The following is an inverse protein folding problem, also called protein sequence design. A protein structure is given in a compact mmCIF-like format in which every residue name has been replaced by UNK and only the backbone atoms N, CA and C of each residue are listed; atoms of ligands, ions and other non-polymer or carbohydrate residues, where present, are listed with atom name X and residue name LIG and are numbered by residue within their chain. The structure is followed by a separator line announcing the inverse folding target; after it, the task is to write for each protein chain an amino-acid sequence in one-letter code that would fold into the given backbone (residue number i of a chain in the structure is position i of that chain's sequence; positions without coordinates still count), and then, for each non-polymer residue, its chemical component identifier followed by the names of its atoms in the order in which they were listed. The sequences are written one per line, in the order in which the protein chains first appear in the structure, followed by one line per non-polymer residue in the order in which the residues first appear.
data_IF_488019339581
#
_entry.id   IF_488019339581
#
_cell.length_a   1.000
_cell.length_b   1.000
_cell.length_c   1.000
_cell.angle_alpha   90.00
_cell.angle_beta   90.00
_cell.angle_gamma   90.00
#
_symmetry.space_group_name_H-M   'P 1'
#
loop_
_entity.id
_entity.type
_entity.pdbx_description
1 polymer ?
#
# COMPACT_ATOMS: atom_id res chain seq x y z
N UNK A 1 52.52 -5.76 -9.12
CA UNK A 1 51.72 -6.73 -8.51
C UNK A 1 50.24 -5.77 -7.45
N UNK A 2 50.63 -4.90 -6.72
CA UNK A 2 49.38 -4.57 -5.66
C UNK A 2 48.11 -4.04 -6.74
N UNK A 3 48.08 -3.16 -7.90
CA UNK A 3 47.47 -2.60 -8.93
C UNK A 3 46.36 -3.43 -8.86
N UNK A 4 46.60 -4.64 -9.53
CA UNK A 4 45.42 -5.40 -10.43
C UNK A 4 44.48 -5.95 -9.43
N UNK A 5 45.24 -6.56 -7.52
CA UNK A 5 44.70 -6.83 -6.61
C UNK A 5 43.69 -5.59 -5.79
N UNK A 6 43.94 -4.35 -6.20
CA UNK A 6 43.43 -3.20 -5.69
C UNK A 6 42.08 -3.15 -6.37
N UNK A 7 41.90 -3.36 -8.06
CA UNK A 7 41.05 -3.17 -8.96
C UNK A 7 40.08 -3.79 -8.42
N UNK A 8 40.59 -5.34 -8.27
CA UNK A 8 39.85 -6.88 -8.10
C UNK A 8 38.81 -6.52 -6.93
N UNK A 9 39.72 -6.37 -5.95
CA UNK A 9 39.21 -5.40 -4.39
C UNK A 9 37.94 -4.79 -4.38
N UNK A 10 38.54 -3.43 -5.23
CA UNK A 10 37.19 -2.51 -5.49
C UNK A 10 35.83 -3.37 -6.61
N UNK A 11 36.60 -3.76 -7.47
CA UNK A 11 35.16 -4.27 -8.30
C UNK A 11 34.34 -5.78 -7.57
N UNK A 12 35.11 -5.98 -6.64
CA UNK A 12 34.38 -7.51 -5.85
C UNK A 12 33.51 -6.56 -4.78
N UNK A 13 33.89 -5.47 -4.28
CA UNK A 13 33.18 -4.53 -3.42
C UNK A 13 32.09 -4.07 -4.01
N UNK A 14 32.10 -2.76 -5.00
CA UNK A 14 31.07 -2.19 -5.85
C UNK A 14 29.95 -3.88 -6.57
N UNK A 15 30.68 -4.76 -6.90
CA UNK A 15 29.81 -5.93 -7.04
C UNK A 15 28.67 -6.07 -5.73
N UNK A 16 29.16 -6.38 -4.80
CA UNK A 16 28.57 -7.26 -3.62
C UNK A 16 27.63 -5.86 -3.16
N UNK A 17 28.18 -4.43 -3.38
CA UNK A 17 27.27 -3.22 -2.48
C UNK A 17 26.22 -3.16 -3.64
N UNK A 18 26.12 -3.33 -5.08
CA UNK A 18 25.26 -3.42 -6.17
C UNK A 18 23.76 -4.23 -5.71
N UNK A 19 24.54 -5.62 -5.50
CA UNK A 19 23.82 -6.75 -5.23
C UNK A 19 22.87 -6.54 -3.86
N UNK A 20 23.21 -5.66 -3.32
CA UNK A 20 22.96 -5.46 -1.68
C UNK A 20 21.84 -4.70 -1.76
N UNK A 21 21.90 -3.70 -2.52
CA UNK A 21 21.02 -2.58 -2.57
C UNK A 21 19.76 -2.87 -3.72
N UNK A 22 19.71 -4.24 -4.98
CA UNK A 22 19.01 -4.54 -5.44
C UNK A 22 17.79 -5.57 -4.89
N UNK A 23 16.40 -5.07 -4.69
CA UNK A 23 15.40 -6.13 -4.42
C UNK A 23 15.23 -7.51 -5.05
N UNK A 24 15.49 -8.21 -4.45
CA UNK A 24 15.48 -9.94 -5.37
C UNK A 24 14.32 -9.76 -6.50
N UNK A 25 14.27 -10.20 -7.37
CA UNK A 25 13.04 -10.42 -8.15
C UNK A 25 11.91 -11.29 -7.18
N UNK A 26 10.83 -10.92 -7.60
CA UNK A 26 9.90 -10.80 -6.95
C UNK A 26 8.77 -12.65 -7.29
N UNK A 27 9.13 -13.52 -6.57
CA UNK A 27 8.08 -14.23 -6.92
C UNK A 27 6.20 -14.55 -7.78
N UNK A 28 6.18 -14.26 -8.55
CA UNK A 28 4.84 -14.11 -9.38
C UNK A 28 4.14 -15.75 -9.07
N UNK A 29 2.92 -14.82 -8.20
CA UNK A 29 1.70 -16.09 -7.96
C UNK A 29 1.75 -16.85 -9.10
N UNK A 30 1.13 -18.35 -9.31
CA UNK A 30 1.43 -19.03 -10.36
C UNK A 30 2.36 -19.36 -11.20
N UNK A 31 3.39 -19.03 -11.09
CA UNK A 31 4.66 -19.28 -11.66
C UNK A 31 5.29 -20.41 -10.97
N UNK A 32 6.33 -20.95 -12.57
CA UNK A 32 6.92 -22.43 -11.90
C UNK A 32 7.20 -22.78 -10.20
N UNK A 33 7.82 -21.31 -9.74
CA UNK A 33 8.63 -21.51 -8.67
C UNK A 33 7.75 -20.17 -7.54
N UNK A 34 6.55 -20.19 -7.67
CA UNK A 34 5.85 -19.03 -7.01
C UNK A 34 4.81 -19.64 -6.04
N UNK A 35 4.28 -18.61 -5.28
CA UNK A 35 2.72 -18.94 -4.40
C UNK A 35 1.72 -19.65 -5.61
N UNK A 36 1.25 -20.61 -4.71
CA UNK A 36 -0.04 -20.75 -5.74
C UNK A 36 -1.14 -19.20 -5.60
N UNK A 37 -1.97 -19.81 -6.35
CA UNK A 37 -3.15 -18.36 -6.77
C UNK A 37 -4.47 -19.47 -5.89
N UNK A 38 -4.90 -18.20 -5.32
CA UNK A 38 -6.03 -18.60 -4.76
C UNK A 38 -7.21 -17.83 -4.52
N UNK A 39 -6.97 -16.37 -5.22
CA UNK A 39 -8.22 -15.66 -5.60
C UNK A 39 -8.32 -14.96 -6.72
N UNK A 40 -9.35 -14.78 -6.77
CA UNK A 40 -10.06 -14.36 -8.31
C UNK A 40 -9.06 -13.06 -8.78
N UNK A 41 -8.14 -13.17 -10.25
CA UNK A 41 -7.63 -12.25 -10.39
C UNK A 41 -7.95 -11.27 -12.06
N UNK A 42 -7.48 -10.34 -12.13
CA UNK A 42 -8.18 -9.91 -13.65
C UNK A 42 -6.68 -9.46 -14.36
N UNK A 43 -6.49 -9.53 -15.52
CA UNK A 43 -5.33 -9.62 -16.26
C UNK A 43 -5.40 -8.12 -16.99
N UNK A 44 -4.80 -7.12 -16.94
CA UNK A 44 -4.37 -6.02 -16.95
C UNK A 44 -3.91 -5.86 -18.62
N UNK A 45 -3.80 -4.83 -19.49
CA UNK A 45 -3.15 -4.62 -21.08
C UNK A 45 -2.31 -4.67 -21.37
N UNK A 46 -1.45 -4.66 -20.15
CA UNK A 46 0.29 -4.58 -19.92
C UNK A 46 0.78 -6.28 -19.64
N UNK A 47 -0.52 -6.69 -18.90
CA UNK A 47 -0.14 -8.89 -19.38
C UNK A 47 -0.05 -9.10 -17.55
N UNK A 48 0.22 -7.94 -16.78
CA UNK A 48 0.16 -8.19 -14.62
C UNK A 48 -1.33 -8.30 -14.42
N UNK A 49 -1.62 -9.13 -13.58
CA UNK A 49 -2.50 -9.87 -13.31
C UNK A 49 -3.05 -8.80 -11.41
N UNK A 50 -3.87 -8.62 -11.57
CA UNK A 50 -4.57 -8.00 -10.08
C UNK A 50 -5.21 -9.20 -9.22
N UNK A 51 -5.10 -9.17 -8.23
CA UNK A 51 -6.24 -10.06 -7.38
C UNK A 51 -7.14 -9.32 -6.83
N UNK A 52 -8.11 -9.55 -6.37
CA UNK A 52 -9.43 -9.11 -6.39
C UNK A 52 -9.89 -9.87 -5.08
N UNK A 53 -11.33 -8.82 -4.51
CA UNK A 53 -12.10 -9.63 -3.52
C UNK A 53 -13.47 -8.34 -3.77
N UNK A 54 -14.84 -9.26 -3.78
CA UNK A 54 -15.95 -8.39 -4.00
C UNK A 54 -17.02 -8.87 -2.48
N UNK A 55 -17.43 -7.69 -2.17
CA UNK A 55 -18.41 -7.83 -1.26
C UNK A 55 -19.46 -7.32 -1.21
N UNK A 56 -20.87 -7.72 -0.62
CA UNK A 56 -22.08 -6.81 -0.35
C UNK A 56 -22.66 -6.73 -1.12
N UNK A 57 -23.77 -5.97 -2.08
CA UNK A 57 -24.69 -6.18 -2.77
C UNK A 57 -23.73 -6.45 -4.30
N UNK A 58 -24.72 -7.60 -4.57
CA UNK A 58 -24.27 -7.88 -5.84
C UNK A 58 -24.16 -6.44 -7.09
N UNK A 59 -23.32 -6.68 -8.09
CA UNK A 59 -22.57 -5.39 -8.53
C UNK A 59 -23.87 -4.83 -9.47
N UNK A 60 -25.00 -5.82 -10.26
CA UNK A 60 -26.10 -5.74 -10.83
C UNK A 60 -27.55 -4.86 -10.37
N UNK A 61 -27.19 -4.76 -8.80
CA UNK A 61 -28.31 -4.37 -8.16
C UNK A 61 -28.02 -3.13 -7.41
N UNK A 62 -26.02 -2.75 -7.32
CA UNK A 62 -25.60 -1.67 -6.26
C UNK A 62 -25.92 -0.47 -7.04
N UNK A 63 -26.44 0.22 -6.23
CA UNK A 63 -26.23 1.86 -6.67
C UNK A 63 -25.02 2.37 -6.58
N UNK A 64 -24.32 2.22 -5.34
CA UNK A 64 -22.96 2.58 -4.93
C UNK A 64 -21.88 1.38 -5.21
N UNK A 65 -20.74 1.87 -5.95
CA UNK A 65 -19.88 1.02 -6.21
C UNK A 65 -18.56 1.45 -5.70
N UNK A 66 -18.00 0.78 -4.98
CA UNK A 66 -16.95 1.61 -4.17
C UNK A 66 -15.67 0.57 -4.05
N UNK A 67 -14.41 1.37 -4.72
CA UNK A 67 -13.09 0.59 -4.74
C UNK A 67 -11.90 1.03 -3.74
N UNK A 68 -12.05 -0.30 -2.74
CA UNK A 68 -11.13 0.21 -1.55
C UNK A 68 -9.85 -0.07 -1.83
N UNK A 69 -9.05 0.57 -1.25
CA UNK A 69 -7.29 0.63 -1.63
C UNK A 69 -6.82 0.49 -0.37
N UNK A 70 -6.37 -0.66 -0.05
CA UNK A 70 -5.73 -1.00 1.08
C UNK A 70 -4.11 -0.36 1.13
N UNK A 71 -3.64 0.32 2.54
CA UNK A 71 -2.51 0.75 2.91
C UNK A 71 -1.47 -0.38 2.83
N UNK A 72 -0.84 0.03 3.81
CA UNK A 72 0.76 -0.25 3.73
C UNK A 72 1.01 -1.48 4.38
N UNK A 73 1.27 -2.98 4.28
CA UNK A 73 1.54 -4.28 5.12
C UNK A 73 -0.37 -4.64 5.40
N UNK A 74 -0.94 -4.66 4.26
CA UNK A 74 -2.84 -5.05 4.18
C UNK A 74 -2.80 -6.07 2.92
N UNK A 75 -3.55 -5.75 2.84
CA UNK A 75 -4.09 -6.32 1.38
C UNK A 75 -5.37 -6.04 0.85
N UNK A 76 -6.31 -6.65 -0.28
CA UNK A 76 -7.61 -6.90 -0.46
C UNK A 76 -8.31 -7.62 0.79
N UNK A 77 -8.14 -8.36 1.53
CA UNK A 77 -8.74 -9.50 2.77
C UNK A 77 -8.79 -8.20 4.16
N UNK A 78 -8.64 -6.90 3.82
CA UNK A 78 -9.31 -6.19 4.93
C UNK A 78 -10.57 -5.85 5.18
N UNK A 79 -11.35 -5.67 6.40
CA UNK A 79 -12.44 -5.91 6.58
C UNK A 79 -12.77 -4.35 7.32
N UNK A 80 -13.62 -3.54 6.47
CA UNK A 80 -14.61 -2.42 6.82
C UNK A 80 -15.21 -2.76 8.09
N UNK A 81 -15.04 -2.22 9.12
CA UNK A 81 -16.32 -1.92 10.29
C UNK A 81 -17.71 -1.56 10.10
N UNK A 82 -17.93 -1.51 8.64
CA UNK A 82 -19.06 -0.98 8.28
C UNK A 82 -20.69 -2.45 8.82
N UNK A 83 -21.76 -1.87 9.54
CA UNK A 83 -22.97 -2.76 9.51
C UNK A 83 -23.39 -3.45 8.27
N UNK A 84 -23.70 -4.67 8.45
CA UNK A 84 -24.30 -5.53 6.77
C UNK A 84 -25.36 -4.82 6.46
N UNK A 85 -26.14 -4.77 7.27
CA UNK A 85 -27.64 -3.85 6.90
C UNK A 85 -27.55 -2.42 6.21
N UNK A 86 -26.40 -1.87 6.59
CA UNK A 86 -26.29 -0.26 6.03
C UNK A 86 -25.67 -0.54 4.59
N UNK A 87 -25.09 -1.29 4.27
CA UNK A 87 -24.20 -2.13 3.17
C UNK A 87 -25.76 -2.41 2.25
N UNK A 88 -26.31 -3.19 3.00
CA UNK A 88 -27.73 -3.51 2.20
C UNK A 88 -28.58 -2.45 1.92
N UNK A 89 -29.32 -1.85 3.07
CA UNK A 89 -29.97 -0.74 2.48
C UNK A 89 -29.44 0.23 1.64
N UNK A 90 -28.23 0.71 2.04
CA UNK A 90 -27.59 1.64 0.45
C UNK A 90 -27.38 0.85 -0.42
N UNK A 91 -27.62 -0.15 -0.60
CA UNK A 91 -27.10 -1.20 -1.93
C UNK A 91 -25.46 -0.79 -2.37
N UNK A 92 -24.71 -1.13 -1.22
CA UNK A 92 -23.18 -1.06 -1.79
C UNK A 92 -22.65 -2.57 -2.09
N UNK A 93 -21.43 -1.95 -3.40
CA UNK A 93 -20.91 -2.89 -3.87
C UNK A 93 -19.36 -2.51 -3.76
N UNK A 94 -18.71 -3.21 -2.53
CA UNK A 94 -17.21 -3.07 -2.84
C UNK A 94 -16.49 -4.19 -3.42
N UNK A 95 -15.18 -3.57 -3.98
CA UNK A 95 -14.37 -4.06 -4.61
C UNK A 95 -13.01 -3.87 -4.06
N UNK A 96 -12.19 -4.98 -3.41
CA UNK A 96 -10.94 -4.23 -2.71
C UNK A 96 -9.98 -5.39 -3.51
N UNK A 97 -9.10 -4.91 -3.81
CA UNK A 97 -7.80 -5.36 -4.80
C UNK A 97 -6.68 -5.30 -3.99
N UNK A 98 -5.50 -6.37 -4.39
CA UNK A 98 -4.01 -6.38 -3.58
C UNK A 98 -3.70 -5.47 -4.98
N UNK A 99 -2.77 -4.65 -4.24
CA UNK A 99 -2.34 -3.67 -5.26
C UNK A 99 -0.91 -4.12 -6.24
N UNK A 100 -0.24 -3.58 -6.58
CA UNK A 100 0.68 -3.77 -7.00
C UNK A 100 2.08 -4.36 -6.88
N UNK A 101 2.16 -5.48 -6.51
CA UNK A 101 2.99 -5.90 -5.57
C UNK A 101 3.03 -6.83 -4.62
N UNK A 102 1.69 -6.76 -4.12
CA UNK A 102 1.14 -6.46 -2.75
C UNK A 102 0.23 -8.30 -3.16
N UNK A 103 0.04 -8.93 -2.09
CA UNK A 103 -0.78 -10.30 -1.82
C UNK A 103 -0.50 -11.46 -3.61
N UNK A 104 -1.46 -11.71 -4.27
CA UNK A 104 -1.46 -12.25 -5.24
C UNK A 104 -1.59 -11.42 -6.60
N UNK A 105 -1.50 -9.84 -6.24
CA UNK A 105 -1.20 -9.39 -7.85
C UNK A 105 0.26 -9.52 -8.40
N UNK A 106 0.95 -8.77 -9.14
CA UNK A 106 1.55 -9.10 -10.55
C UNK A 106 2.02 -7.77 -9.82
N UNK A 107 3.56 -7.78 -9.54
CA UNK A 107 4.70 -6.47 -9.36
C UNK A 107 4.56 -5.64 -10.51
N UNK A 108 4.60 -4.14 -10.23
CA UNK A 108 5.10 -3.33 -11.19
C UNK A 108 6.78 -2.63 -10.93
N UNK A 109 7.48 -2.78 -11.45
CA UNK A 109 8.45 -2.52 -11.32
C UNK A 109 8.97 -0.84 -11.83
N UNK A 110 8.15 -0.17 -12.45
CA UNK A 110 7.87 0.85 -13.36
C UNK A 110 7.02 1.51 -12.43
N UNK A 111 6.44 1.68 -11.24
CA UNK A 111 5.28 2.01 -10.19
C UNK A 111 5.04 3.31 -10.54
N UNK A 112 4.20 3.95 -10.71
CA UNK A 112 4.17 5.64 -10.11
C UNK A 112 2.53 5.47 -9.78
N UNK A 113 2.28 6.90 -9.14
CA UNK A 113 1.22 7.14 -9.02
C UNK A 113 0.22 7.21 -9.98
N UNK A 114 0.76 7.81 -11.26
CA UNK A 114 -0.10 7.20 -12.75
C UNK A 114 -0.20 6.28 -12.98
N UNK A 115 0.31 5.17 -12.59
CA UNK A 115 0.08 3.88 -13.38
C UNK A 115 -0.34 3.43 -12.35
N UNK A 116 -0.26 3.28 -10.65
CA UNK A 116 -1.78 2.77 -10.05
C UNK A 116 -3.00 3.58 -9.94
N UNK A 117 -3.17 4.63 -10.37
CA UNK A 117 -4.36 5.29 -10.91
C UNK A 117 -4.83 4.63 -12.05
N UNK A 118 -4.15 4.24 -13.21
CA UNK A 118 -4.33 3.75 -14.40
C UNK A 118 -5.03 2.04 -14.10
N UNK A 119 -4.12 1.59 -13.60
CA UNK A 119 -4.48 0.09 -12.72
C UNK A 119 -5.21 -0.12 -12.69
N UNK A 120 -6.17 1.03 -11.29
CA UNK A 120 -7.31 0.74 -10.80
C UNK A 120 -8.49 1.13 -11.91
N UNK A 121 -8.00 2.17 -12.97
CA UNK A 121 -9.08 2.69 -14.10
C UNK A 121 -9.50 1.10 -14.94
N UNK A 122 -8.15 0.28 -15.41
CA UNK A 122 -8.55 -0.80 -16.15
C UNK A 122 -8.75 -1.93 -15.40
N UNK A 123 -8.55 -2.00 -13.64
CA UNK A 123 -9.80 -3.20 -13.08
C UNK A 123 -11.19 -2.87 -12.90
N UNK A 124 -11.41 -1.68 -13.23
CA UNK A 124 -12.91 -1.21 -13.11
C UNK A 124 -13.11 -1.53 -14.74
N UNK A 125 -12.81 -1.08 -15.30
CA UNK A 125 -13.10 -1.30 -17.11
C UNK A 125 -13.43 -3.08 -17.12
N UNK A 126 -12.42 -3.66 -16.93
CA UNK A 126 -11.99 -5.95 -17.26
C UNK A 126 -13.40 -5.90 -16.47
N UNK A 127 -13.63 -5.68 -14.51
CA UNK A 127 -14.40 -6.12 -14.02
C UNK A 127 -16.09 -5.58 -14.47
N UNK A 128 -15.55 -4.74 -15.28
CA UNK A 128 -17.22 -3.74 -15.71
C UNK A 128 -18.24 -3.00 -14.21
N UNK A 129 -17.07 -2.62 -13.43
CA UNK A 129 -17.72 -1.72 -12.48
C UNK A 129 -18.29 -0.41 -13.07
N UNK A 130 -18.35 -0.42 -14.45
CA UNK A 130 -19.64 0.85 -14.76
C UNK A 130 -18.06 2.01 -15.37
N UNK A 131 -19.39 2.74 -15.51
CA UNK A 131 -18.33 4.21 -16.19
C UNK A 131 -18.10 5.10 -14.89
N UNK A 132 -18.64 5.30 -13.51
CA UNK A 132 -17.78 5.97 -12.57
C UNK A 132 -18.25 5.29 -11.27
N UNK A 133 -17.23 5.36 -10.54
CA UNK A 133 -17.02 4.35 -9.39
C UNK A 133 -16.81 5.72 -7.96
N UNK A 134 -16.81 5.20 -7.09
CA UNK A 134 -16.31 5.65 -5.67
C UNK A 134 -14.79 4.89 -5.35
N UNK A 135 -14.00 5.80 -4.87
CA UNK A 135 -12.87 5.07 -4.60
C UNK A 135 -12.23 5.66 -2.73
N UNK A 136 -12.18 4.44 -2.06
CA UNK A 136 -11.53 4.91 -0.38
C UNK A 136 -10.04 4.33 -0.61
N UNK A 137 -9.40 5.40 0.11
CA UNK A 137 -7.91 5.43 0.30
C UNK A 137 -7.52 5.36 1.61
N UNK A 138 -7.36 4.27 1.78
CA UNK A 138 -6.48 4.15 3.34
C UNK A 138 -5.09 3.92 3.79
N UNK A 139 -5.02 5.21 4.53
CA UNK A 139 -3.25 5.32 4.81
C UNK A 139 -2.58 5.55 3.57
N UNK A 140 -1.65 4.64 3.86
CA UNK A 140 -0.75 4.47 2.23
C UNK A 140 -2.07 4.33 0.80
N UNK A 141 -3.04 3.96 1.14
CA UNK A 141 -3.77 3.34 -0.20
C UNK A 141 -4.86 5.25 -0.58
N UNK A 142 -3.94 6.26 0.04
CA UNK A 142 -4.97 7.20 0.15
C UNK A 142 -4.18 8.39 -1.36
N UNK A 143 -2.92 7.83 -1.66
CA UNK A 143 -1.70 8.18 -2.76
C UNK A 143 -2.61 7.57 -4.09
N UNK A 144 -3.25 7.06 -4.30
CA UNK A 144 -3.28 6.11 -5.49
C UNK A 144 -4.81 6.31 -5.33
N UNK A 145 -5.55 6.75 -4.34
CA UNK A 145 -7.36 7.87 -4.57
C UNK A 145 -6.79 9.20 -4.89
N UNK A 146 -5.50 9.51 -4.64
CA UNK A 146 -5.29 11.27 -4.83
C UNK A 146 -4.71 10.94 -6.39
N UNK A 147 -4.17 10.13 -6.91
CA UNK A 147 -3.61 9.72 -7.93
C UNK A 147 -4.82 9.70 -8.71
N UNK A 148 -6.10 8.99 -8.34
CA UNK A 148 -7.13 8.53 -9.22
C UNK A 148 -7.98 10.06 -9.50
N UNK A 149 -7.85 11.16 -8.58
CA UNK A 149 -8.48 12.30 -8.77
C UNK A 149 -8.05 13.34 -9.39
N UNK A 150 -6.83 13.08 -9.99
CA UNK A 150 -5.99 13.29 -10.60
C UNK A 150 -5.88 13.13 -12.49
N UNK A 151 -5.38 11.74 -12.51
CA UNK A 151 -5.61 11.38 -13.60
C UNK A 151 -6.59 10.36 -14.13
N UNK A 152 -7.41 10.24 -13.71
CA UNK A 152 -9.09 9.93 -13.83
C UNK A 152 -10.11 10.40 -13.42
N UNK A 153 -10.19 11.68 -12.81
CA UNK A 153 -11.02 12.09 -12.40
C UNK A 153 -12.16 12.07 -13.16
N UNK A 154 -12.69 11.52 -14.24
CA UNK A 154 -13.99 11.53 -14.97
C UNK A 154 -14.78 9.99 -14.64
N UNK A 155 -13.41 9.18 -13.96
CA UNK A 155 -14.17 7.88 -13.90
C UNK A 155 -14.51 7.69 -12.18
N UNK A 156 -14.70 8.87 -11.45
CA UNK A 156 -14.85 9.28 -10.00
C UNK A 156 -16.05 9.71 -9.87
N UNK A 157 -16.92 8.98 -9.36
CA UNK A 157 -18.30 9.58 -8.74
C UNK A 157 -17.69 10.53 -7.41
N UNK A 158 -16.56 10.18 -6.54
CA UNK A 158 -16.45 10.77 -5.41
C UNK A 158 -15.23 9.96 -5.30
N UNK A 159 -14.36 10.57 -3.90
CA UNK A 159 -13.39 9.74 -3.26
C UNK A 159 -13.20 10.15 -1.56
N UNK A 160 -12.62 9.16 -0.70
CA UNK A 160 -12.79 9.41 0.59
C UNK A 160 -11.20 9.27 1.14
N UNK A 161 -10.43 9.97 1.83
CA UNK A 161 -8.96 9.86 2.30
C UNK A 161 -9.60 8.93 3.66
N UNK A 162 -8.74 8.26 4.02
CA UNK A 162 -9.45 7.55 5.39
C UNK A 162 -7.61 7.59 5.90
N UNK A 163 -7.29 7.75 6.93
CA UNK A 163 -6.34 8.04 7.97
C UNK A 163 -4.99 8.24 7.01
N UNK A 164 -5.13 9.17 6.09
CA UNK A 164 -3.58 9.58 4.68
C UNK A 164 -2.36 9.83 5.40
N UNK A 165 -1.54 8.91 4.57
CA UNK A 165 0.19 9.24 5.28
C UNK A 165 0.02 10.34 4.42
N UNK A 166 0.97 11.48 5.49
CA UNK A 166 1.27 12.95 5.02
C UNK A 166 2.46 12.93 4.11
N UNK A 167 2.54 13.34 3.25
CA UNK A 167 4.27 13.83 2.70
C UNK A 167 4.47 15.03 3.40
N UNK A 168 6.11 14.55 4.10
CA UNK A 168 6.25 15.49 4.63
C UNK A 168 7.63 16.76 3.62
N UNK A 169 7.45 16.60 2.67
CA UNK A 169 7.98 16.88 1.71
C UNK A 169 7.28 18.55 0.60
N UNK A 170 5.84 18.47 1.23
CA UNK A 170 4.63 18.57 0.44
C UNK A 170 4.80 20.34 0.13
N UNK A 171 5.19 20.32 -0.92
CA UNK A 171 5.47 22.20 -1.56
C UNK A 171 4.10 23.40 -0.85
N UNK A 172 3.12 22.60 -1.38
CA UNK A 172 2.18 23.41 -0.66
C UNK A 172 1.74 23.46 0.80
N UNK A 173 2.49 23.09 1.49
CA UNK A 173 2.24 23.34 2.99
C UNK A 173 3.39 24.18 3.49
N UNK A 174 2.70 24.92 4.82
CA UNK A 174 4.42 25.47 5.16
C UNK A 174 5.22 24.75 5.58
N UNK A 175 6.75 25.31 5.25
CA UNK A 175 8.07 24.56 5.49
C UNK A 175 7.79 24.00 6.72
N UNK A 176 7.44 25.04 7.57
CA UNK A 176 7.75 25.37 9.41
C UNK A 176 6.74 23.72 9.76
N UNK A 177 5.48 23.92 9.42
CA UNK A 177 4.35 22.99 9.93
C UNK A 177 4.96 21.39 9.65
N UNK A 178 5.92 21.46 8.72
CA UNK A 178 6.19 19.78 8.24
C UNK A 178 7.11 19.74 8.77
N UNK A 179 8.07 20.45 8.75
CA UNK A 179 9.16 19.99 10.00
C UNK A 179 8.55 19.60 11.33
N UNK A 180 8.00 20.32 11.61
CA UNK A 180 7.22 20.34 13.10
C UNK A 180 6.67 18.77 13.42
N UNK A 181 5.85 18.95 12.40
CA UNK A 181 4.96 17.52 12.27
C UNK A 181 5.89 16.19 12.00
N UNK A 182 6.75 16.53 10.95
CA UNK A 182 8.27 15.24 10.82
C UNK A 182 8.63 15.25 12.30
N UNK A 183 9.35 16.24 12.90
CA UNK A 183 9.85 16.02 13.82
C UNK A 183 9.11 15.18 15.22
N UNK A 184 7.78 15.36 14.64
CA UNK A 184 6.98 14.26 15.90
C UNK A 184 7.35 12.75 15.71
N UNK A 185 7.79 12.25 14.47
CA UNK A 185 7.98 10.60 14.19
C UNK A 185 8.98 10.49 14.75
N UNK A 186 9.06 9.08 15.39
CA UNK A 186 10.44 8.64 16.27
C UNK A 186 11.09 8.23 15.19
N UNK A 187 12.39 8.67 15.97
CA UNK A 187 13.59 8.58 15.09
C UNK A 187 14.30 7.66 13.80
N UNK A 188 14.14 6.15 14.17
CA UNK A 188 13.46 4.93 13.06
C UNK A 188 12.93 5.73 11.93
N UNK A 189 11.66 6.18 12.40
CA UNK A 189 10.63 6.60 11.02
C UNK A 189 11.11 7.71 10.29
N UNK A 190 11.94 8.51 11.12
CA UNK A 190 12.56 9.65 10.40
C UNK A 190 13.51 9.93 9.75
N UNK A 191 14.24 8.79 9.69
CA UNK A 191 15.74 8.18 9.31
C UNK A 191 15.16 7.32 8.37
N UNK A 192 14.42 6.90 8.57
CA UNK A 192 13.44 5.91 6.85
C UNK A 192 12.49 7.15 5.48
N UNK A 193 12.34 7.77 6.17
CA UNK A 193 11.77 8.96 5.40
C UNK A 193 12.20 9.75 4.69
N UNK A 194 13.73 9.75 5.39
CA UNK A 194 14.71 10.69 4.66
C UNK A 194 15.29 10.06 3.40
N UNK A 195 15.75 8.62 3.98
CA UNK A 195 16.20 7.47 3.05
C UNK A 195 15.15 7.58 1.67
N UNK A 196 14.08 6.99 2.16
CA UNK A 196 13.16 7.15 1.02
C UNK A 196 13.15 8.16 0.35
N UNK A 197 12.96 9.64 0.89
CA UNK A 197 12.57 10.86 0.15
C UNK A 197 13.81 11.24 -0.58
N UNK A 198 15.47 11.03 -0.10
CA UNK A 198 16.66 11.96 -0.47
C UNK A 198 17.10 10.82 -1.36
N UNK A 199 17.34 9.52 -0.90
CA UNK A 199 18.09 8.53 -1.44
C UNK A 199 17.48 6.93 -1.85
N UNK A 200 16.51 6.90 -2.53
CA UNK A 200 15.49 5.85 -2.73
C UNK A 200 16.20 4.64 -3.31
N UNK A 201 17.01 4.48 -4.03
CA UNK A 201 18.05 3.55 -4.43
C UNK A 201 18.64 2.70 -3.41
N UNK A 202 18.35 3.60 -1.98
CA UNK A 202 19.45 2.91 -0.60
C UNK A 202 18.38 2.74 0.04
N UNK A 203 16.62 2.94 -0.59
CA UNK A 203 15.85 2.26 0.42
C UNK A 203 15.47 0.41 0.98
N UNK A 204 15.59 -0.09 -0.17
CA UNK A 204 15.48 -1.70 -0.10
C UNK A 204 16.50 -1.95 1.13
N UNK A 205 18.19 -1.86 0.69
CA UNK A 205 19.30 -2.10 2.00
C UNK A 205 18.47 -1.60 3.17
N UNK A 206 18.08 -0.46 3.05
CA UNK A 206 17.77 -0.08 4.59
C UNK A 206 16.68 -0.25 5.51
N UNK A 207 15.70 -0.81 4.80
CA UNK A 207 14.80 -1.71 5.05
C UNK A 207 14.84 -3.25 5.25
N UNK A 208 16.23 -3.68 4.57
CA UNK A 208 16.22 -5.15 4.96
C UNK A 208 17.31 -5.45 6.52
N UNK A 209 17.77 -4.20 7.05
CA UNK A 209 18.97 -4.18 7.80
C UNK A 209 18.15 -5.19 9.10
N UNK A 210 19.57 -5.97 9.77
CA UNK A 210 18.47 -6.28 11.08
C UNK A 210 19.59 -5.53 12.20
N UNK A 211 20.02 -4.42 12.21
CA UNK A 211 21.14 -3.82 12.86
C UNK A 211 20.51 -2.80 14.10
N UNK A 212 18.85 -2.39 12.94
CA UNK A 212 18.17 -1.13 13.81
C UNK A 212 17.02 -1.60 13.39
N UNK A 213 16.12 -0.80 13.53
CA UNK A 213 14.44 -0.96 13.52
C UNK A 213 14.74 0.13 12.22
N UNK A 214 13.99 -0.42 11.55
CA UNK A 214 13.67 0.74 10.13
C UNK A 214 12.81 1.47 10.21
N UNK A 215 11.49 0.83 10.47
CA UNK A 215 10.15 1.36 11.33
C UNK A 215 9.66 1.33 11.83
N UNK A 216 9.11 1.93 12.89
CA UNK A 216 8.69 1.77 14.49
C UNK A 216 7.13 1.03 14.32
N UNK A 217 6.55 0.61 13.14
CA UNK A 217 5.19 0.25 12.80
C UNK A 217 5.75 -1.24 12.37
N UNK A 218 6.48 -1.36 12.06
CA UNK A 218 7.02 -2.76 11.57
C UNK A 218 7.28 -3.20 12.72
N UNK A 219 8.10 -2.83 13.70
CA UNK A 219 8.40 -3.10 15.00
C UNK A 219 7.47 -3.09 16.30
N UNK A 220 6.15 -2.82 15.77
CA UNK A 220 5.03 -3.09 16.67
C UNK A 220 5.46 -2.16 18.30
N UNK A 221 6.36 -1.22 17.52
CA UNK A 221 6.55 -0.14 18.78
C UNK A 221 5.14 0.91 19.15
N UNK A 222 5.04 0.21 20.04
CA UNK A 222 3.80 0.84 20.68
C UNK A 222 3.42 2.58 21.25
N UNK A 223 4.80 2.84 21.10
CA UNK A 223 5.14 4.79 21.51
C UNK A 223 4.76 5.03 19.81
N UNK A 224 4.45 4.65 18.86
CA UNK A 224 4.01 4.98 17.79
C UNK A 224 2.18 5.77 17.85
N UNK A 225 1.31 5.48 18.96
CA UNK A 225 0.34 5.70 19.57
C UNK A 225 0.18 6.77 20.53
N UNK A 226 -0.55 7.51 20.59
CA UNK A 226 -1.08 8.39 21.35
C UNK A 226 -1.60 7.64 22.40
N UNK A 227 -1.52 8.54 24.24
CA UNK A 227 -2.83 7.93 24.65
C UNK A 227 -3.93 7.43 24.47
N UNK A 228 -4.69 8.41 23.86
CA UNK A 228 -6.28 7.69 23.79
C UNK A 228 -6.16 7.06 22.40
N UNK A 229 -5.06 6.75 21.75
CA UNK A 229 -5.49 5.22 21.00
C UNK A 229 -4.79 4.13 22.03
N UNK A 230 -4.07 4.46 23.15
CA UNK A 230 -3.52 3.37 23.63
C UNK A 230 -4.28 2.91 24.34
N UNK A 231 -5.38 3.65 25.08
CA UNK A 231 -7.28 3.53 25.77
C UNK A 231 -8.31 2.64 24.84
N UNK A 232 -8.15 3.14 23.02
CA UNK A 232 -8.64 2.25 22.55
C UNK A 232 -8.34 1.29 22.03
N UNK A 233 -7.28 0.92 21.80
CA UNK A 233 -6.65 -0.27 21.31
C UNK A 233 -6.98 -1.74 22.80
N UNK A 234 -6.94 -1.03 23.88
CA UNK A 234 -7.16 -1.81 24.84
C UNK A 234 -8.61 -2.16 25.05
N UNK A 235 -9.54 -1.23 24.80
CA UNK A 235 -11.13 -1.68 24.60
C UNK A 235 -11.39 -2.07 23.44
N UNK A 236 -11.02 -2.35 22.44
CA UNK A 236 -10.97 -3.53 21.11
C UNK A 236 -10.21 -4.69 20.99
N UNK A 237 -9.08 -4.57 21.87
CA UNK A 237 -8.22 -6.28 22.43
C UNK A 237 -9.38 -6.81 23.34
N UNK A 238 -10.13 -5.95 24.33
CA UNK A 238 -11.02 -6.88 24.76
C UNK A 238 -12.28 -7.51 24.33
N UNK A 239 -12.55 -6.80 23.33
CA UNK A 239 -13.77 -6.70 22.24
C UNK A 239 -13.64 -7.73 21.40
N UNK A 240 -12.19 -7.87 20.95
CA UNK A 240 -11.84 -8.73 19.39
C UNK A 240 -11.88 -10.42 20.56
N UNK A 241 -11.49 -10.41 21.64
CA UNK A 241 -12.05 -11.74 22.33
C UNK A 241 -13.00 -12.09 22.65
N UNK A 242 -14.50 -11.13 22.72
CA UNK A 242 -15.67 -11.29 22.75
C UNK A 242 -16.14 -11.83 21.41
N UNK A 243 -15.67 -11.13 20.49
CA UNK A 243 -16.03 -11.61 19.09
C UNK A 243 -15.76 -13.05 18.65
N UNK A 244 -14.89 -13.51 18.79
CA UNK A 244 -14.23 -14.75 18.46
C UNK A 244 -14.96 -16.35 19.37
N UNK A 245 -15.85 -15.93 19.89
CA UNK A 245 -16.57 -17.06 20.50
C UNK A 245 -17.49 -16.92 20.30
N UNK A 246 -18.49 -17.26 18.74
CA UNK A 246 -19.61 -17.80 18.55
C UNK A 246 -19.21 -18.24 16.89
#
# INVERSE_FOLDING_TARGET
MLGPIAVAVVVGVLGWAYQALKPRPPKICGSRNGPPVTSPRVKLSDGRYLAYREIGTPKEEAKYRVIVIHGFDTSKDLNLPIPQELIEELKIYFLFYDRAGYGESDPNPSRSVKSEALDIQELADQLQIGSRFYVIGISMGAYPAWGCLRYIPHRLSGASLVVPFVHYWWHSFPSRLLREAFGKLLAPDQWTFRVAHHAPWLLYWWMTQKWFTSLSMMAGDMRIFSPGDLEIIKSCGDKINLCQMH
#
